data_IF_868053635143
#
_entry.id   IF_868053635143
#
_cell.length_a   1.000
_cell.length_b   1.000
_cell.length_c   1.000
_cell.angle_alpha   90.00
_cell.angle_beta   90.00
_cell.angle_gamma   90.00
#
_symmetry.space_group_name_H-M   'P 1'
#
loop_
_entity.id
_entity.type
_entity.pdbx_description
1 polymer ?
#
# COMPACT_ATOMS: atom_id res chain seq x y z
N UNK A 1 10.76 15.71 -7.87
CA UNK A 1 10.33 15.99 -6.79
C UNK A 1 9.20 14.95 -6.69
N UNK A 2 10.05 13.36 -5.98
CA UNK A 2 8.98 12.46 -5.71
C UNK A 2 7.86 12.88 -5.23
N UNK A 3 6.53 12.51 -5.51
CA UNK A 3 5.08 12.29 -4.30
C UNK A 3 5.24 11.93 -3.49
N UNK A 4 5.09 11.66 -2.80
CA UNK A 4 4.49 10.85 -1.33
C UNK A 4 3.10 9.86 -2.18
N UNK A 5 3.16 8.61 -1.75
CA UNK A 5 2.47 7.69 -2.80
C UNK A 5 0.42 7.77 -1.29
N UNK A 6 -0.21 7.63 -1.67
CA UNK A 6 -1.29 7.94 -1.00
C UNK A 6 -1.20 6.97 0.41
N UNK A 7 -0.88 5.93 0.29
CA UNK A 7 -0.47 4.44 1.14
C UNK A 7 0.29 5.76 2.42
N UNK A 8 1.82 6.04 1.64
CA UNK A 8 2.39 7.06 2.85
C UNK A 8 1.98 8.13 3.26
N UNK A 9 1.24 8.59 2.88
CA UNK A 9 0.60 10.25 3.66
C UNK A 9 -0.62 9.34 4.56
N UNK A 10 -1.13 8.30 4.18
CA UNK A 10 -2.11 8.26 5.20
C UNK A 10 -1.47 7.40 6.35
N UNK A 11 -0.06 6.67 6.02
CA UNK A 11 0.46 6.15 7.25
C UNK A 11 1.00 7.14 8.19
N UNK A 12 1.48 8.06 7.33
CA UNK A 12 1.99 9.25 8.00
C UNK A 12 0.87 10.18 9.19
N UNK A 13 -0.64 10.18 8.78
CA UNK A 13 -1.35 11.32 9.51
C UNK A 13 -2.09 9.95 10.44
N UNK A 14 -2.02 8.58 10.47
CA UNK A 14 -2.29 7.41 11.80
C UNK A 14 -0.99 7.63 12.59
N UNK A 15 0.09 7.31 11.95
CA UNK A 15 1.26 7.82 13.04
C UNK A 15 1.20 9.05 13.62
N UNK A 16 0.56 10.07 13.40
CA UNK A 16 0.47 11.45 13.91
C UNK A 16 0.08 11.46 15.42
N UNK A 17 -1.16 10.59 15.47
CA UNK A 17 -2.01 10.68 16.56
C UNK A 17 -1.04 9.82 17.40
N UNK A 18 0.05 9.91 17.93
CA UNK A 18 0.44 9.12 18.84
C UNK A 18 -0.44 8.53 20.29
N UNK A 19 0.05 7.75 20.80
CA UNK A 19 -0.85 6.91 22.20
C UNK A 19 -2.12 5.34 21.26
N UNK A 20 -1.54 5.53 19.78
CA UNK A 20 -2.54 4.81 19.72
C UNK A 20 -2.50 3.27 20.11
N UNK A 21 -3.76 2.57 19.98
CA UNK A 21 -3.92 1.38 20.82
C UNK A 21 -3.68 0.45 19.40
N UNK A 22 -3.05 -0.93 20.00
CA UNK A 22 -3.13 -2.23 19.26
C UNK A 22 -3.81 -1.69 17.80
N UNK A 23 -5.63 -1.47 18.78
CA UNK A 23 -6.54 -2.08 17.67
C UNK A 23 -6.16 -0.96 16.81
N UNK A 24 -6.27 -0.01 16.33
CA UNK A 24 -5.76 1.15 15.64
C UNK A 24 -4.73 0.78 14.79
N UNK A 25 -4.10 -0.07 14.71
CA UNK A 25 -2.65 -0.44 14.06
C UNK A 25 -3.49 -1.82 13.18
N UNK A 26 -4.18 -2.79 13.80
CA UNK A 26 -5.05 -3.32 12.33
C UNK A 26 -5.68 -2.90 11.43
N UNK A 27 -6.30 -1.65 12.59
CA UNK A 27 -7.39 -0.89 11.43
C UNK A 27 -6.73 -0.10 10.29
N UNK A 28 -5.69 0.31 10.50
CA UNK A 28 -4.51 1.07 9.70
C UNK A 28 -4.11 0.06 8.82
N UNK A 29 -3.32 -1.21 8.85
CA UNK A 29 -3.23 -1.97 7.91
C UNK A 29 -4.19 -2.07 7.01
N UNK A 30 -5.31 -2.54 7.02
CA UNK A 30 -6.30 -2.56 6.27
C UNK A 30 -6.51 -1.08 5.15
N UNK A 31 -6.39 0.27 5.86
CA UNK A 31 -6.60 1.52 5.18
C UNK A 31 -5.36 1.09 4.45
N UNK A 32 -4.16 1.00 5.20
CA UNK A 32 -2.87 0.96 4.00
C UNK A 32 -2.79 0.07 2.86
N UNK A 33 -3.75 -0.74 3.15
CA UNK A 33 -3.30 -1.72 1.66
C UNK A 33 -4.57 -1.27 0.39
N UNK A 34 -5.69 -0.83 1.05
CA UNK A 34 -6.44 -0.02 -0.22
C UNK A 34 -5.91 1.08 -0.51
N UNK A 35 -5.49 1.63 0.14
CA UNK A 35 -4.59 3.14 0.00
C UNK A 35 -3.38 2.47 -1.10
N UNK A 36 -2.75 1.55 -0.90
CA UNK A 36 -1.30 0.90 -1.91
C UNK A 36 -1.93 0.46 -2.95
N UNK A 37 -3.46 0.14 -3.32
CA UNK A 37 -3.90 -0.75 -4.56
C UNK A 37 -4.22 0.65 -5.25
N UNK A 38 -4.90 1.68 -4.66
CA UNK A 38 -4.97 2.70 -5.57
C UNK A 38 -3.93 3.82 -6.01
N UNK A 39 -3.04 3.87 -5.26
CA UNK A 39 -1.27 3.79 -5.63
C UNK A 39 -1.03 3.17 -6.65
N UNK A 40 -1.35 1.65 -7.62
CA UNK A 40 -0.71 1.12 -8.45
C UNK A 40 -1.90 1.39 -9.45
N UNK A 41 -3.09 1.78 -8.74
CA UNK A 41 -4.08 1.98 -9.99
C UNK A 41 -3.71 3.41 -10.31
N UNK A 42 -3.44 4.31 -10.16
CA UNK A 42 -2.67 5.35 -10.70
C UNK A 42 -1.59 5.43 -11.29
N UNK A 43 -0.89 4.55 -10.48
CA UNK A 43 0.59 4.29 -11.35
C UNK A 43 0.28 3.46 -13.08
N UNK A 44 -0.86 3.33 -12.96
CA UNK A 44 -1.04 2.12 -14.56
C UNK A 44 -0.60 0.62 -14.42
N UNK A 45 -0.56 0.57 -12.72
CA UNK A 45 0.12 -1.23 -12.82
C UNK A 45 -0.93 -2.26 -12.65
N UNK A 46 -2.45 -1.58 -12.11
CA UNK A 46 -3.27 -2.51 -12.21
C UNK A 46 -4.33 -1.95 -12.32
N UNK A 47 -5.49 -2.53 -13.15
CA UNK A 47 -6.57 -2.42 -13.14
C UNK A 47 -7.86 -2.81 -12.43
N UNK A 48 -9.08 -2.14 -12.48
CA UNK A 48 -10.45 -3.06 -11.96
C UNK A 48 -11.32 -3.02 -12.76
N UNK A 49 -12.26 -3.88 -12.82
CA UNK A 49 -13.36 -4.12 -13.53
C UNK A 49 -14.49 -3.66 -13.24
N UNK A 50 -15.15 -3.67 -13.99
CA UNK A 50 -16.65 -2.57 -13.69
C UNK A 50 -17.48 -3.20 -12.96
N UNK A 51 -17.08 -4.38 -12.16
CA UNK A 51 -18.29 -5.12 -11.26
C UNK A 51 -17.97 -3.94 -9.59
N UNK A 52 -19.43 -4.72 -9.02
CA UNK A 52 -19.76 -4.00 -8.32
C UNK A 52 -18.40 -4.18 -7.07
N UNK A 53 -18.17 -5.68 -6.73
CA UNK A 53 -16.71 -5.68 -6.20
C UNK A 53 -16.03 -6.16 -6.94
N UNK A 54 -14.85 -4.72 -7.17
CA UNK A 54 -14.17 -5.35 -8.49
C UNK A 54 -13.11 -6.46 -8.46
N UNK A 55 -12.67 -6.74 -9.05
CA UNK A 55 -11.02 -7.63 -9.56
C UNK A 55 -9.81 -6.38 -10.03
N UNK A 56 -9.03 -7.15 -9.18
CA UNK A 56 -7.86 -6.82 -9.49
C UNK A 56 -6.65 -7.68 -10.29
N UNK A 57 -6.63 -7.07 -11.59
CA UNK A 57 -5.41 -7.46 -12.72
C UNK A 57 -4.45 -6.74 -12.83
N UNK A 58 -3.15 -7.33 -12.68
CA UNK A 58 -2.06 -6.55 -13.10
C UNK A 58 -1.80 -6.36 -14.75
N UNK A 59 -1.77 -4.97 -15.00
CA UNK A 59 -2.11 -4.67 -16.71
C UNK A 59 -0.72 -4.32 -16.88
N UNK A 60 0.27 -3.65 -16.21
CA UNK A 60 1.89 -3.67 -16.33
C UNK A 60 2.67 -4.01 -14.82
N UNK A 61 3.47 -5.28 -15.19
CA UNK A 61 4.01 -5.32 -14.15
C UNK A 61 5.60 -5.31 -13.96
N UNK A 62 5.65 -3.79 -14.98
CA UNK A 62 7.11 -3.30 -15.00
C UNK A 62 7.44 -2.53 -13.83
N UNK A 63 9.09 -2.34 -13.19
CA UNK A 63 9.21 -1.76 -12.06
C UNK A 63 8.96 0.16 -11.88
N UNK A 64 8.58 0.58 -10.96
CA UNK A 64 8.07 2.02 -10.56
C UNK A 64 8.95 2.81 -10.17
N UNK A 65 10.24 1.96 -10.32
CA UNK A 65 11.63 2.87 -8.81
C UNK A 65 10.99 3.78 -7.90
N UNK A 66 9.82 2.69 -7.16
CA UNK A 66 9.07 3.30 -5.85
C UNK A 66 9.23 1.71 -5.10
N UNK A 67 9.71 1.51 -4.23
CA UNK A 67 10.39 0.18 -3.51
C UNK A 67 8.95 -0.40 -3.10
N UNK A 68 8.06 1.00 -2.21
CA UNK A 68 6.77 0.25 -1.89
C UNK A 68 6.13 -0.39 -2.90
N UNK A 69 5.64 -0.03 -4.22
CA UNK A 69 5.03 -0.22 -5.03
C UNK A 69 5.53 -1.36 -5.76
N UNK A 70 7.43 -1.53 -5.85
CA UNK A 70 7.65 -2.70 -6.66
C UNK A 70 7.45 -4.18 -5.63
N UNK A 71 7.64 -3.66 -4.62
CA UNK A 71 7.32 -5.27 -3.33
C UNK A 71 5.96 -5.55 -3.56
N UNK A 72 4.87 -4.47 -3.55
CA UNK A 72 3.79 -4.87 -3.87
C UNK A 72 3.25 -5.57 -4.91
N UNK A 73 4.21 -4.81 -6.38
CA UNK A 73 3.91 -6.03 -7.35
C UNK A 73 4.84 -7.08 -7.30
N UNK A 74 5.09 -8.15 -6.55
CA UNK A 74 5.85 -8.85 -6.88
C UNK A 74 4.91 -9.69 -5.63
N UNK A 75 4.14 -9.15 -5.02
CA UNK A 75 3.25 -9.86 -4.33
C UNK A 75 1.84 -10.30 -4.84
N UNK A 76 1.14 -9.05 -5.53
CA UNK A 76 -0.22 -9.41 -5.95
C UNK A 76 -0.24 -10.48 -7.29
N UNK A 77 0.78 -11.05 -7.63
CA UNK A 77 0.30 -11.85 -8.81
C UNK A 77 -0.17 -13.37 -7.99
N UNK A 78 0.28 -13.80 -6.67
CA UNK A 78 -0.31 -14.59 -5.86
C UNK A 78 -2.05 -14.28 -5.85
N UNK A 79 -2.30 -13.07 -5.81
CA UNK A 79 -4.00 -13.52 -6.26
C UNK A 79 -4.66 -12.16 -7.32
N UNK A 80 -3.88 -12.45 -7.94
CA UNK A 80 -3.94 -11.67 -8.92
C UNK A 80 -5.38 -12.02 -9.93
N UNK A 81 -6.52 -11.53 -10.32
CA UNK A 81 -7.86 -11.42 -10.53
C UNK A 81 -8.69 -11.88 -9.59
N UNK A 82 -8.26 -11.55 -7.78
CA UNK A 82 -9.29 -11.61 -7.32
C UNK A 82 -9.93 -10.27 -7.04
N UNK A 83 -10.68 -10.28 -6.04
CA UNK A 83 -11.57 -9.23 -6.05
C UNK A 83 -10.79 -7.94 -4.81
N UNK A 84 -11.21 -7.31 -5.06
CA UNK A 84 -10.30 -5.94 -4.52
C UNK A 84 -10.76 -5.80 -2.98
N UNK A 85 -11.67 -6.49 -2.34
CA UNK A 85 -12.64 -6.84 -0.99
C UNK A 85 -11.01 -7.96 -0.13
N UNK A 86 -10.87 -8.74 -1.29
CA UNK A 86 -9.72 -9.75 -0.54
C UNK A 86 -8.55 -9.19 -0.28
N UNK A 87 -8.01 -7.94 -1.19
CA UNK A 87 -6.94 -7.29 -0.92
C UNK A 87 -6.73 -6.95 0.23
N UNK A 88 -7.86 -6.17 0.77
CA UNK A 88 -7.88 -5.42 2.05
C UNK A 88 -7.31 -5.83 3.04
N UNK A 89 -7.61 -7.11 3.62
CA UNK A 89 -7.58 -7.98 4.82
C UNK A 89 -6.19 -8.41 4.68
N UNK A 90 -5.78 -8.68 3.69
CA UNK A 90 -4.18 -9.45 3.19
C UNK A 90 -3.16 -8.96 3.88
N UNK A 91 -2.67 -10.44 4.88
CA UNK A 91 -1.62 -9.81 5.27
C UNK A 91 -0.62 -9.28 5.16
N UNK A 92 -0.23 -10.34 3.78
CA UNK A 92 1.34 -10.14 3.28
C UNK A 92 1.01 -9.29 2.16
N UNK A 93 -0.13 -8.59 2.06
CA UNK A 93 0.30 -7.12 1.13
C UNK A 93 0.58 -5.56 1.83
N UNK A 94 0.26 -6.15 3.51
CA UNK A 94 0.67 -4.74 4.41
C UNK A 94 2.13 -4.24 4.34
N UNK A 95 1.92 -2.91 3.85
CA UNK A 95 3.43 -2.43 3.30
C UNK A 95 4.05 -1.32 4.52
N UNK A 96 3.46 -1.61 5.71
CA UNK A 96 4.38 -0.90 6.42
C UNK A 96 5.20 -0.87 6.95
N UNK A 97 5.93 -2.15 6.57
CA UNK A 97 7.79 -1.72 6.99
C UNK A 97 8.39 -1.10 5.69
N UNK A 98 8.02 -1.30 4.36
CA UNK A 98 8.09 -0.97 3.51
C UNK A 98 7.84 1.00 3.65
N UNK A 99 6.88 0.98 3.93
CA UNK A 99 6.43 2.54 3.82
C UNK A 99 7.88 3.12 4.76
N UNK A 100 7.60 2.67 6.05
CA UNK A 100 8.55 3.05 7.30
C UNK A 100 10.11 2.99 6.31
N UNK A 101 10.92 2.31 5.89
CA UNK A 101 11.64 2.24 4.82
C UNK A 101 12.01 3.18 3.86
N UNK A 102 10.70 3.67 3.33
CA UNK A 102 11.12 4.67 2.27
C UNK A 102 10.68 5.99 3.13
N UNK A 103 10.60 5.96 3.69
CA UNK A 103 9.83 7.64 4.39
C UNK A 103 11.62 7.78 5.57
N UNK A 104 12.18 6.49 5.43
CA UNK A 104 13.22 6.99 6.34
C UNK A 104 14.47 7.32 5.63
N UNK A 105 14.87 6.58 4.41
CA UNK A 105 15.18 6.61 3.01
C UNK A 105 15.34 8.69 2.61
N UNK A 106 14.12 9.00 2.75
CA UNK A 106 13.49 10.02 2.37
C UNK A 106 13.74 10.84 3.40
N UNK A 107 14.32 10.61 4.71
CA UNK A 107 14.74 11.89 5.51
C UNK A 107 13.49 12.62 6.47
N UNK A 108 12.16 12.04 5.98
CA UNK A 108 10.82 12.18 6.52
C UNK A 108 10.62 11.55 8.25
N UNK A 109 11.01 10.31 7.99
CA UNK A 109 10.60 10.09 9.34
C UNK A 109 12.23 9.39 10.17
N UNK A 110 12.26 9.19 11.26
CA UNK A 110 13.55 8.67 11.73
C UNK A 110 12.68 7.50 12.75
N UNK A 111 13.50 6.50 12.71
CA UNK A 111 13.31 5.21 13.42
C UNK A 111 14.29 5.64 14.38
N UNK A 112 13.91 5.12 15.69
CA UNK A 112 14.38 5.17 16.85
C UNK A 112 14.36 3.15 17.17
N UNK A 113 15.48 2.90 17.17
CA UNK A 113 15.98 1.49 17.25
C UNK A 113 16.58 1.46 18.77
#
# INVERSE_FOLDING_TARGET
MTEMLICEKLFLLLTKDSGSPESRLADAAYGLNGALLVDLLLAGRVALNEDRNPRINIVNPAPTNHPVLDQALQIIPAKNGKRFSSFVPWGKLNPTEDIVASLSTAGIIRVDT
#
